data_IF_933031419878
#
_entry.id   IF_933031419878
#
_cell.length_a   1.000
_cell.length_b   1.000
_cell.length_c   1.000
_cell.angle_alpha   90.00
_cell.angle_beta   90.00
_cell.angle_gamma   90.00
#
_symmetry.space_group_name_H-M   'P 1'
#
loop_
_entity.id
_entity.type
_entity.pdbx_description
1 polymer ?
#
# COMPACT_ATOMS: atom_id res chain seq x y z
N UNK A 1 56.86 4.41 -23.74
CA UNK A 1 55.27 5.02 -24.19
C UNK A 1 54.23 4.39 -23.79
N UNK A 2 54.19 2.96 -22.82
CA UNK A 2 53.58 2.62 -22.72
C UNK A 2 53.51 2.31 -20.90
N UNK A 3 54.55 2.84 -20.15
CA UNK A 3 54.48 2.76 -18.57
C UNK A 3 53.82 4.22 -18.48
N UNK A 4 53.79 5.11 -18.92
CA UNK A 4 52.18 6.68 -18.59
C UNK A 4 51.22 6.14 -18.80
N UNK A 5 50.64 5.46 -19.79
CA UNK A 5 48.83 5.32 -19.68
C UNK A 5 48.62 4.01 -18.55
N UNK A 6 49.79 3.36 -18.16
CA UNK A 6 49.07 2.26 -17.03
C UNK A 6 49.90 2.96 -15.92
N UNK A 7 49.67 4.42 -15.59
CA UNK A 7 49.93 4.50 -14.15
C UNK A 7 50.07 3.71 -12.93
N UNK A 8 50.68 3.02 -13.03
CA UNK A 8 50.45 2.05 -11.52
C UNK A 8 50.86 2.76 -10.62
N UNK A 9 50.03 3.41 -9.84
CA UNK A 9 50.04 3.22 -8.11
C UNK A 9 50.23 2.10 -7.86
N UNK A 10 51.24 2.48 -6.69
CA UNK A 10 51.31 0.76 -5.93
C UNK A 10 50.82 0.69 -5.40
N UNK A 11 49.60 -0.47 -5.48
CA UNK A 11 48.48 -1.42 -4.92
C UNK A 11 48.71 -1.36 -3.69
N UNK A 12 49.92 -1.06 -2.68
CA UNK A 12 49.34 -1.45 -1.48
C UNK A 12 48.49 -0.26 -0.72
N UNK A 13 48.55 1.38 -1.34
CA UNK A 13 48.20 2.37 -0.30
C UNK A 13 46.18 2.08 -0.67
N UNK A 14 46.04 1.22 -2.14
CA UNK A 14 44.77 1.02 -2.56
C UNK A 14 44.01 0.24 -1.65
N UNK A 15 44.68 -0.98 -1.75
CA UNK A 15 43.62 -2.78 -0.95
C UNK A 15 43.89 -1.65 0.57
N UNK A 16 44.12 -1.22 1.13
CA UNK A 16 44.05 -0.63 2.77
C UNK A 16 42.80 0.09 2.47
N UNK A 17 42.09 0.81 1.65
CA UNK A 17 41.10 1.66 1.39
C UNK A 17 40.00 1.00 0.95
N UNK A 18 40.27 -0.14 -0.36
CA UNK A 18 39.37 -0.99 -0.56
C UNK A 18 38.39 -1.89 0.21
N UNK A 19 39.44 -2.73 1.45
CA UNK A 19 38.51 -3.41 2.65
C UNK A 19 37.74 -2.67 3.84
N UNK A 20 37.66 -1.59 3.17
CA UNK A 20 36.83 -0.51 4.15
C UNK A 20 35.87 -0.79 3.43
N UNK A 21 34.80 -0.93 4.26
CA UNK A 21 33.70 -0.27 3.77
C UNK A 21 33.55 1.29 3.09
N UNK A 22 32.88 1.37 1.84
CA UNK A 22 32.30 2.39 0.98
C UNK A 22 31.92 3.61 2.75
N UNK A 23 32.54 4.73 3.30
CA UNK A 23 32.28 5.86 4.29
C UNK A 23 30.83 5.95 4.15
N UNK A 24 30.36 5.18 5.02
CA UNK A 24 28.73 5.61 5.74
C UNK A 24 29.07 7.10 5.81
N UNK A 25 27.09 7.50 5.15
CA UNK A 25 27.29 9.01 4.86
C UNK A 25 27.22 9.51 6.42
N UNK A 26 27.91 10.62 6.68
CA UNK A 26 28.13 11.64 7.93
C UNK A 26 26.78 11.77 8.56
N UNK A 27 26.46 12.04 9.56
CA UNK A 27 25.30 12.04 10.44
C UNK A 27 25.52 13.88 9.38
N UNK A 28 24.12 13.48 8.93
CA UNK A 28 23.60 15.14 8.24
C UNK A 28 23.32 14.56 7.17
N UNK A 29 23.98 13.78 6.48
CA UNK A 29 23.50 12.91 4.57
C UNK A 29 22.57 12.32 4.96
N UNK A 30 21.82 12.38 6.11
CA UNK A 30 20.16 11.77 6.08
C UNK A 30 18.61 12.32 5.32
N UNK A 31 19.42 13.57 5.29
CA UNK A 31 18.22 15.11 4.98
C UNK A 31 18.20 14.69 3.17
N UNK A 32 19.40 14.46 2.33
CA UNK A 32 19.83 14.06 1.24
C UNK A 32 19.90 13.11 0.77
N UNK A 33 18.94 11.96 0.95
CA UNK A 33 18.52 10.67 1.02
C UNK A 33 17.30 11.28 -0.18
N UNK A 34 17.34 10.55 -1.42
CA UNK A 34 16.49 10.86 -2.64
C UNK A 34 14.57 10.00 -1.99
N UNK A 35 14.04 11.04 -1.56
CA UNK A 35 12.79 9.83 -1.27
C UNK A 35 12.31 9.51 -2.66
N UNK A 36 12.58 8.19 -2.38
CA UNK A 36 11.94 7.09 -2.86
C UNK A 36 10.73 7.01 -3.08
N UNK A 37 9.93 7.46 -3.99
CA UNK A 37 8.71 7.26 -4.28
C UNK A 37 8.01 5.83 -3.94
N UNK A 38 7.11 6.16 -2.83
CA UNK A 38 6.92 4.87 -2.20
C UNK A 38 6.30 3.98 -2.99
N UNK A 39 6.60 2.59 -2.87
CA UNK A 39 6.21 1.52 -3.51
C UNK A 39 4.22 1.87 -3.85
N UNK A 40 3.97 1.75 -5.44
CA UNK A 40 2.47 2.08 -5.81
C UNK A 40 1.70 0.90 -4.84
N UNK A 41 2.04 0.66 -4.05
CA UNK A 41 1.49 -0.62 -2.89
C UNK A 41 1.48 -0.27 -1.75
N UNK A 42 2.26 1.24 -1.02
CA UNK A 42 1.97 1.29 0.00
C UNK A 42 0.85 2.11 0.17
N UNK A 43 -0.62 2.03 -0.54
CA UNK A 43 -1.52 2.26 0.03
C UNK A 43 -1.71 1.70 1.38
N UNK A 44 -2.14 2.96 2.24
CA UNK A 44 -2.29 2.51 4.12
C UNK A 44 -3.25 1.47 3.77
N UNK A 45 -2.36 0.55 4.90
CA UNK A 45 -3.64 -1.01 5.06
C UNK A 45 -5.09 -0.28 5.63
N UNK A 46 -5.75 0.17 4.92
CA UNK A 46 -7.03 0.93 5.21
C UNK A 46 -8.39 -0.67 5.89
N UNK A 47 -9.06 -0.10 6.41
CA UNK A 47 -10.13 -1.26 7.10
C UNK A 47 -10.95 -1.94 5.41
N UNK A 48 -10.95 -0.98 4.80
CA UNK A 48 -11.44 -1.41 3.49
C UNK A 48 -11.40 -2.32 2.72
N UNK A 49 -9.92 -2.21 2.65
CA UNK A 49 -9.02 -3.23 2.32
C UNK A 49 -8.94 -4.69 2.61
N UNK A 50 -9.02 -4.80 4.40
CA UNK A 50 -9.20 -5.82 5.10
C UNK A 50 -10.49 -6.77 5.04
N UNK A 51 -11.52 -5.49 5.15
CA UNK A 51 -12.88 -6.53 4.77
C UNK A 51 -13.19 -7.04 2.94
N UNK A 52 -12.60 -6.29 2.09
CA UNK A 52 -12.16 -6.71 1.00
C UNK A 52 -11.79 -8.25 1.45
N UNK A 53 -10.57 -8.67 1.47
CA UNK A 53 -9.99 -9.86 1.43
C UNK A 53 -10.72 -10.55 2.73
N UNK A 54 -11.39 -10.32 3.96
CA UNK A 54 -11.95 -11.49 4.17
C UNK A 54 -13.78 -11.67 3.69
N UNK A 55 -14.02 -10.54 3.01
CA UNK A 55 -15.43 -10.62 2.52
C UNK A 55 -15.14 -12.03 1.52
N UNK A 56 -14.02 -12.48 0.69
CA UNK A 56 -13.87 -13.88 0.19
C UNK A 56 -14.16 -14.94 1.24
N UNK A 57 -13.86 -14.84 2.29
CA UNK A 57 -14.47 -15.86 3.36
C UNK A 57 -15.98 -15.60 4.08
N UNK A 58 -16.63 -14.69 4.29
CA UNK A 58 -17.60 -14.48 4.25
C UNK A 58 -18.18 -13.32 3.74
N UNK A 59 -18.82 -13.56 2.50
CA UNK A 59 -19.50 -12.25 1.84
C UNK A 59 -20.62 -11.06 2.21
N UNK A 60 -20.91 -11.33 3.55
CA UNK A 60 -21.42 -10.44 4.22
C UNK A 60 -20.69 -9.17 4.76
N UNK A 61 -19.58 -9.65 5.05
CA UNK A 61 -18.25 -8.50 4.90
C UNK A 61 -18.01 -7.74 3.97
N UNK A 62 -18.52 -7.83 2.79
CA UNK A 62 -18.51 -6.71 1.33
C UNK A 62 -19.68 -5.88 1.71
N UNK A 63 -20.64 -6.39 2.49
CA UNK A 63 -21.47 -5.11 3.00
C UNK A 63 -20.87 -4.17 4.15
N UNK A 64 -20.22 -4.67 4.81
CA UNK A 64 -19.54 -3.70 5.59
C UNK A 64 -18.74 -2.80 5.62
N UNK A 65 -18.30 -2.96 4.13
CA UNK A 65 -17.04 -2.10 2.93
C UNK A 65 -17.84 -1.30 2.59
N UNK A 66 -19.32 -1.57 2.13
CA UNK A 66 -20.29 -0.79 1.19
C UNK A 66 -20.74 0.56 2.31
N UNK A 67 -20.82 -0.47 3.69
CA UNK A 67 -21.14 0.29 4.84
C UNK A 67 -19.88 1.64 5.19
N UNK A 68 -18.95 1.48 4.72
CA UNK A 68 -17.78 2.27 4.98
C UNK A 68 -17.77 3.44 4.51
N UNK A 69 -18.23 3.39 3.25
CA UNK A 69 -18.79 4.54 1.89
C UNK A 69 -19.98 5.54 2.75
N UNK A 70 -20.57 5.07 3.74
CA UNK A 70 -21.66 5.72 3.76
C UNK A 70 -21.34 6.14 5.43
N UNK A 71 -20.05 5.95 6.39
CA UNK A 71 -19.59 6.50 7.31
C UNK A 71 -19.06 7.40 7.31
N UNK A 72 -19.20 8.52 7.83
CA UNK A 72 -18.12 10.05 8.05
C UNK A 72 -16.99 9.24 9.21
N UNK A 73 -15.83 8.96 9.06
CA UNK A 73 -14.22 8.82 9.44
C UNK A 73 -14.55 9.88 10.38
N UNK A 74 -15.04 9.97 11.38
CA UNK A 74 -14.75 11.00 12.76
C UNK A 74 -13.53 10.77 13.58
N UNK A 75 -12.43 11.34 13.14
CA UNK A 75 -11.23 11.04 14.32
C UNK A 75 -11.21 11.46 15.55
N UNK A 76 -11.21 10.66 16.86
CA UNK A 76 -10.97 11.29 17.77
C UNK A 76 -9.67 12.16 17.67
N UNK A 77 -10.04 13.05 18.49
CA UNK A 77 -9.06 14.34 18.61
C UNK A 77 -7.38 13.46 19.39
N UNK A 78 -7.69 12.70 19.96
CA UNK A 78 -6.17 11.61 19.74
C UNK A 78 -5.85 11.31 19.04
N UNK A 79 -5.78 11.17 17.54
CA UNK A 79 -4.79 9.83 16.62
C UNK A 79 -3.82 10.32 16.69
N UNK A 80 -3.17 11.33 16.84
CA UNK A 80 -1.55 11.94 16.43
C UNK A 80 -1.15 12.50 18.07
N UNK A 81 -1.39 12.33 18.63
CA UNK A 81 0.28 13.28 19.89
C UNK A 81 1.12 13.52 19.20
N UNK A 82 1.35 14.89 18.56
CA UNK A 82 2.20 15.37 18.52
C UNK A 82 2.67 16.20 16.41
N UNK A 83 2.29 15.61 16.15
CA UNK A 83 1.78 16.69 14.35
C UNK A 83 1.10 17.43 14.09
N UNK A 84 1.37 18.58 13.42
CA UNK A 84 0.49 20.05 12.73
C UNK A 84 -0.67 19.45 12.70
N UNK A 85 -1.97 20.21 12.74
CA UNK A 85 -3.13 19.91 12.51
C UNK A 85 -3.17 19.86 10.47
N UNK A 86 -2.77 20.25 9.81
CA UNK A 86 -2.44 20.73 8.38
C UNK A 86 -1.95 19.14 7.95
N UNK A 87 -1.11 18.39 8.50
CA UNK A 87 -0.60 17.28 8.01
C UNK A 87 -1.29 16.03 8.69
N UNK A 88 -2.04 16.27 9.94
CA UNK A 88 -2.93 15.23 10.06
C UNK A 88 -4.55 14.99 8.77
N UNK A 89 -4.73 16.81 8.53
CA UNK A 89 -5.90 16.70 7.64
C UNK A 89 -5.36 15.82 6.23
N UNK A 90 -4.39 16.47 5.50
CA UNK A 90 -4.00 15.89 4.34
C UNK A 90 -3.62 13.90 4.59
N UNK A 91 -3.03 13.84 5.95
CA UNK A 91 -3.05 12.32 5.59
C UNK A 91 -4.36 11.34 5.61
N UNK A 92 -5.27 11.82 6.42
CA UNK A 92 -6.69 11.61 6.42
C UNK A 92 -7.58 11.64 4.75
N UNK A 93 -7.57 13.05 4.24
CA UNK A 93 -8.01 12.79 2.84
C UNK A 93 -6.94 11.52 2.22
N UNK A 94 -5.73 11.41 2.28
CA UNK A 94 -5.70 10.22 1.96
C UNK A 94 -5.75 9.06 1.88
N UNK A 95 -6.19 8.85 3.20
CA UNK A 95 -6.33 7.36 3.83
C UNK A 95 -8.18 7.42 3.18
N UNK A 96 -9.05 8.57 3.34
CA UNK A 96 -10.14 8.44 2.16
C UNK A 96 -10.16 7.89 1.20
N UNK A 97 -9.72 8.84 0.24
CA UNK A 97 -9.34 8.18 -0.70
C UNK A 97 -9.18 6.84 -0.93
N UNK A 98 -8.27 6.20 -0.56
CA UNK A 98 -7.91 4.78 -0.63
C UNK A 98 -9.34 3.86 0.47
N UNK A 99 -9.84 4.22 1.08
CA UNK A 99 -11.23 3.44 1.48
C UNK A 99 -12.07 3.42 0.82
N UNK A 100 -12.37 4.37 -0.04
CA UNK A 100 -13.47 5.02 -1.15
C UNK A 100 -13.18 3.79 -2.38
N UNK A 101 -11.73 4.10 -2.78
CA UNK A 101 -11.52 3.11 -4.02
C UNK A 101 -11.70 1.35 -3.77
N UNK A 102 -10.93 1.21 -2.51
CA UNK A 102 -11.44 -0.36 -2.18
C UNK A 102 -12.83 -0.78 -1.67
N UNK A 103 -13.64 0.11 -1.13
CA UNK A 103 -14.96 0.01 -1.08
C UNK A 103 -15.57 -0.50 -2.22
N UNK A 104 -15.52 0.81 -3.11
CA UNK A 104 -15.91 0.62 -4.59
C UNK A 104 -15.89 -1.10 -5.00
N UNK A 105 -14.72 -1.63 -5.44
CA UNK A 105 -14.23 -3.14 -5.53
C UNK A 105 -15.30 -3.76 -4.52
N UNK A 106 -14.91 -3.36 -3.40
CA UNK A 106 -16.40 -4.33 -2.41
C UNK A 106 -17.45 -4.49 -3.12
N UNK A 107 -18.35 -3.39 -3.64
CA UNK A 107 -19.55 -3.36 -4.14
C UNK A 107 -19.92 -4.65 -5.39
N UNK A 108 -18.29 -4.12 -5.95
CA UNK A 108 -18.41 -5.05 -7.92
C UNK A 108 -18.01 -6.65 -7.16
N UNK A 109 -17.69 -6.71 -6.24
CA UNK A 109 -17.27 -8.20 -5.62
C UNK A 109 -18.64 -8.70 -5.36
N UNK A 110 -19.61 -8.20 -3.84
CA UNK A 110 -20.71 -8.13 -4.03
C UNK A 110 -21.67 -8.73 -5.09
N UNK A 111 -21.76 -7.68 -5.99
CA UNK A 111 -22.97 -7.85 -7.30
C UNK A 111 -22.49 -8.85 -8.05
N UNK A 112 -20.87 -8.93 -8.19
CA UNK A 112 -20.58 -10.54 -9.42
C UNK A 112 -21.22 -11.49 -8.55
N UNK A 113 -20.57 -11.78 -7.57
CA UNK A 113 -20.87 -12.86 -6.72
C UNK A 113 -22.26 -12.99 -6.64
N UNK A 114 -23.26 -11.95 -6.07
CA UNK A 114 -24.82 -12.26 -6.52
C UNK A 114 -25.27 -12.53 -7.60
N UNK A 115 -24.77 -12.20 -8.65
CA UNK A 115 -25.23 -12.88 -9.86
C UNK A 115 -24.76 -14.12 -10.60
N UNK A 116 -24.10 -14.57 -9.81
CA UNK A 116 -23.64 -15.70 -10.13
C UNK A 116 -24.35 -16.74 -9.14
N UNK A 117 -24.79 -16.49 -7.76
CA UNK A 117 -25.68 -17.24 -6.88
C UNK A 117 -26.94 -17.43 -8.16
N UNK A 118 -27.60 -15.81 -7.96
CA UNK A 118 -28.94 -15.77 -9.27
C UNK A 118 -29.08 -16.97 -10.09
N UNK A 119 -27.97 -16.67 -10.94
CA UNK A 119 -27.82 -17.62 -12.38
C UNK A 119 -27.76 -18.92 -11.90
N UNK A 120 -27.00 -19.47 -10.42
CA UNK A 120 -26.93 -21.15 -10.19
C UNK A 120 -28.11 -21.13 -9.86
N UNK A 121 -29.02 -20.69 -9.34
CA UNK A 121 -29.77 -20.63 -8.96
C UNK A 121 -31.11 -21.14 -9.59
N UNK A 122 -31.35 -19.80 -10.71
CA UNK A 122 -32.32 -20.10 -11.35
C UNK A 122 -31.81 -21.38 -12.41
N UNK A 123 -30.67 -21.63 -12.65
CA UNK A 123 -30.29 -23.11 -13.46
C UNK A 123 -30.91 -23.93 -12.75
N UNK A 124 -30.74 -24.62 -11.18
CA UNK A 124 -31.00 -25.30 -10.64
C UNK A 124 -32.41 -25.44 -10.54
N UNK A 125 -32.91 -24.64 -10.92
CA UNK A 125 -34.77 -24.38 -10.76
C UNK A 125 -35.21 -24.86 -11.99
N UNK A 126 -34.11 -24.30 -13.00
CA UNK A 126 -34.74 -24.95 -14.54
C UNK A 126 -34.71 -26.43 -14.82
N UNK A 127 -33.70 -27.09 -13.95
CA UNK A 127 -33.45 -28.62 -14.44
C UNK A 127 -34.18 -28.98 -13.49
N UNK A 128 -34.37 -28.71 -12.28
CA UNK A 128 -35.48 -29.28 -10.96
C UNK A 128 -37.22 -29.33 -11.59
N UNK A 129 -37.19 -28.61 -12.64
CA UNK A 129 -38.82 -28.21 -13.30
C UNK A 129 -39.01 -29.46 -14.75
N UNK A 130 -37.88 -29.55 -15.18
CA UNK A 130 -37.61 -30.33 -16.38
C UNK A 130 -37.44 -32.11 -16.11
#
# INVERSE_FOLDING_TARGET
>A
MLHEIFGGRPLDEVRASELAPPPYSKEGDYERLPSYPGHPDDEPATLARYLFIYGFFFPLFWLLGIAILCSPLETTPDWEQGKTEEEKKQLLSELRAAEVKWAKYCLWAFLSLSAIIATAVSFLFIVKLH
#
